data_IF_228074432463
#
_entry.id   IF_228074432463
#
_cell.length_a   1.000
_cell.length_b   1.000
_cell.length_c   1.000
_cell.angle_alpha   90.00
_cell.angle_beta   90.00
_cell.angle_gamma   90.00
#
_symmetry.space_group_name_H-M   'P 1'
#
loop_
_entity.id
_entity.type
_entity.pdbx_description
1 polymer ?
#
# COMPACT_ATOMS: atom_id res chain seq x y z
N UNK A 1 -70.67 20.21 4.45
CA UNK A 1 -69.45 20.13 4.94
C UNK A 1 -68.77 18.89 5.37
N UNK A 2 -67.60 17.69 4.74
CA UNK A 2 -67.22 16.90 5.73
C UNK A 2 -66.48 16.10 4.95
N UNK A 3 -65.10 17.02 5.92
CA UNK A 3 -63.32 16.25 5.24
C UNK A 3 -63.27 15.48 6.37
N UNK A 4 -62.12 14.29 5.59
CA UNK A 4 -61.78 13.38 5.94
C UNK A 4 -61.09 12.54 4.93
N UNK A 5 -60.18 12.83 4.05
CA UNK A 5 -58.67 12.33 4.82
C UNK A 5 -58.13 10.97 3.89
N UNK A 6 -57.84 11.09 2.53
CA UNK A 6 -57.19 10.28 1.67
C UNK A 6 -55.60 10.18 2.47
N UNK A 7 -55.37 8.88 2.85
CA UNK A 7 -54.47 8.39 3.16
C UNK A 7 -53.19 8.14 2.02
N UNK A 8 -52.29 8.78 1.97
CA UNK A 8 -51.13 8.67 0.45
C UNK A 8 -50.42 8.29 1.41
N UNK A 9 -50.55 6.76 0.43
CA UNK A 9 -49.42 5.64 0.78
C UNK A 9 -47.94 6.07 0.24
N UNK A 10 -47.50 6.75 0.92
CA UNK A 10 -45.99 7.26 0.51
C UNK A 10 -45.28 5.80 0.09
N UNK A 11 -44.91 5.29 -0.97
CA UNK A 11 -43.73 4.60 -1.18
C UNK A 11 -42.31 5.40 -1.07
N UNK A 12 -41.94 5.36 -0.07
CA UNK A 12 -40.82 5.49 0.12
C UNK A 12 -39.89 4.55 -0.72
N UNK A 13 -39.88 5.14 -1.89
CA UNK A 13 -38.44 3.97 -2.48
C UNK A 13 -37.38 4.72 -1.92
N UNK A 14 -36.42 2.82 -1.41
CA UNK A 14 -35.46 3.13 -0.54
C UNK A 14 -34.58 3.61 -2.19
N UNK A 15 -33.60 4.75 -2.20
CA UNK A 15 -32.81 4.97 -2.78
C UNK A 15 -31.48 3.89 -2.34
N UNK A 16 -31.48 2.38 -3.27
CA UNK A 16 -30.46 1.87 -3.32
C UNK A 16 -29.30 2.73 -2.82
N UNK A 17 -28.54 2.20 -1.49
CA UNK A 17 -26.86 2.84 -2.29
C UNK A 17 -26.12 1.97 -3.22
N UNK A 18 -25.53 2.57 -3.70
CA UNK A 18 -24.66 1.87 -4.49
C UNK A 18 -23.94 0.98 -3.43
N UNK A 19 -23.78 0.06 -3.26
CA UNK A 19 -23.31 -1.32 -2.71
C UNK A 19 -22.87 -2.04 -3.39
N UNK A 20 -21.65 -2.55 -3.57
CA UNK A 20 -21.08 -3.22 -3.95
C UNK A 20 -20.60 -3.51 -5.38
N UNK A 21 -19.52 -3.23 -6.22
CA UNK A 21 -18.60 -3.56 -6.80
C UNK A 21 -18.04 -4.89 -6.73
N UNK A 22 -18.47 -5.25 -6.11
CA UNK A 22 -17.93 -7.04 -5.48
C UNK A 22 -16.43 -6.80 -4.62
N UNK A 23 -16.07 -6.06 -4.16
CA UNK A 23 -14.76 -5.34 -3.59
C UNK A 23 -15.34 -5.84 -2.22
N UNK A 24 -14.28 -7.10 -1.82
CA UNK A 24 -14.24 -7.59 -0.20
C UNK A 24 -14.13 -6.76 1.21
N UNK A 25 -13.18 -5.70 0.52
CA UNK A 25 -13.22 -4.92 1.64
C UNK A 25 -13.26 -3.41 1.08
N UNK A 26 -14.36 -2.69 2.38
CA UNK A 26 -14.46 -0.93 1.60
C UNK A 26 -13.43 -0.14 2.03
N UNK A 27 -12.07 -0.26 1.50
CA UNK A 27 -10.90 0.95 1.70
C UNK A 27 -11.55 2.36 1.93
N UNK A 28 -12.02 2.89 1.86
CA UNK A 28 -12.76 4.23 2.24
C UNK A 28 -13.21 4.72 3.32
N UNK A 29 -13.54 3.31 4.00
CA UNK A 29 -14.06 3.61 5.45
C UNK A 29 -13.41 2.41 6.53
N UNK A 30 -12.40 1.71 5.96
CA UNK A 30 -11.60 0.53 6.99
C UNK A 30 -10.80 1.41 8.06
N UNK A 31 -10.58 2.57 7.85
CA UNK A 31 -9.87 3.26 8.61
C UNK A 31 -7.73 3.14 8.61
N UNK A 32 -7.00 3.95 8.10
CA UNK A 32 -5.76 3.86 8.96
C UNK A 32 -5.11 2.34 9.70
N UNK A 33 -5.63 2.41 10.79
CA UNK A 33 -5.00 1.05 11.50
C UNK A 33 -5.80 0.17 10.91
N UNK A 34 -6.44 -0.12 10.62
CA UNK A 34 -6.87 -1.43 10.05
C UNK A 34 -6.21 -1.90 8.76
N UNK A 35 -6.36 -0.43 7.94
CA UNK A 35 -5.42 -0.85 7.04
C UNK A 35 -3.90 -1.09 6.75
N UNK A 36 -3.04 -0.34 7.78
CA UNK A 36 -1.96 -0.80 8.06
C UNK A 36 -1.47 -2.51 8.54
N UNK A 37 -2.52 -2.52 9.62
CA UNK A 37 -3.10 -3.92 10.30
C UNK A 37 -3.19 -5.14 9.57
N UNK A 38 -4.03 -5.11 8.67
CA UNK A 38 -3.90 -5.50 7.41
C UNK A 38 -3.07 -5.87 5.98
N UNK A 39 -2.21 -5.23 5.78
CA UNK A 39 -1.59 -5.03 4.91
C UNK A 39 -0.05 -5.72 5.52
N UNK A 40 0.25 -5.23 6.93
CA UNK A 40 1.16 -6.19 7.87
C UNK A 40 1.01 -7.38 7.85
N UNK A 41 -0.46 -7.52 7.86
CA UNK A 41 -0.48 -9.12 7.93
C UNK A 41 -0.18 -10.22 6.95
N UNK A 42 -0.29 -9.61 5.65
CA UNK A 42 -0.40 -9.49 4.04
C UNK A 42 1.25 -9.96 3.81
N UNK A 43 2.00 -9.29 4.41
CA UNK A 43 3.56 -9.04 4.22
C UNK A 43 4.54 -10.07 4.10
N UNK A 44 4.22 -10.97 5.07
CA UNK A 44 4.70 -12.21 5.66
C UNK A 44 4.41 -13.54 4.12
N UNK A 45 3.50 -12.94 3.63
CA UNK A 45 3.03 -14.21 3.10
C UNK A 45 3.37 -13.98 1.08
N UNK A 46 3.64 -12.42 1.17
CA UNK A 46 4.43 -12.50 0.06
C UNK A 46 6.08 -12.68 -0.07
N UNK A 47 6.71 -13.19 1.21
CA UNK A 47 7.97 -13.00 2.01
C UNK A 47 7.65 -14.29 2.28
N UNK A 48 7.55 -15.52 2.24
CA UNK A 48 7.74 -16.61 2.78
C UNK A 48 8.67 -17.24 3.11
N UNK A 49 10.00 -17.29 2.58
CA UNK A 49 11.33 -17.44 2.82
C UNK A 49 12.15 -16.22 3.80
N UNK A 50 11.29 -14.66 3.29
CA UNK A 50 12.21 -13.75 3.92
C UNK A 50 12.13 -13.67 5.37
N UNK A 51 13.01 -12.79 5.71
CA UNK A 51 12.96 -12.48 7.44
C UNK A 51 12.34 -10.86 7.60
N UNK A 52 10.94 -11.23 8.66
CA UNK A 52 10.55 -10.01 8.13
C UNK A 52 11.34 -9.32 10.05
N UNK A 53 11.41 -8.07 9.47
CA UNK A 53 11.60 -6.76 10.41
C UNK A 53 10.98 -5.91 10.25
N UNK A 54 10.29 -5.92 11.85
CA UNK A 54 9.13 -4.46 12.34
C UNK A 54 10.53 -3.39 12.50
N UNK A 55 10.12 -2.18 12.26
CA UNK A 55 11.22 -1.32 12.89
C UNK A 55 10.04 -0.78 14.47
N UNK A 56 11.16 -1.08 15.28
CA UNK A 56 11.12 -1.25 16.58
C UNK A 56 9.87 -0.91 17.26
N UNK A 57 9.43 0.37 16.90
CA UNK A 57 8.89 1.46 18.07
C UNK A 57 7.19 1.94 17.74
N UNK A 58 6.76 1.28 16.46
CA UNK A 58 5.25 1.21 16.70
C UNK A 58 4.72 3.25 16.82
N UNK A 59 5.39 3.94 16.67
CA UNK A 59 5.45 5.53 16.29
C UNK A 59 5.51 5.94 14.88
N UNK A 60 4.73 5.53 14.27
CA UNK A 60 4.10 5.80 12.62
C UNK A 60 4.93 7.64 12.78
N UNK A 61 6.01 7.98 12.44
CA UNK A 61 6.32 9.56 12.27
C UNK A 61 7.48 9.82 11.33
N UNK A 62 8.89 9.03 11.26
CA UNK A 62 9.58 10.12 11.23
C UNK A 62 10.44 8.88 10.10
N UNK A 63 10.20 7.71 9.81
CA UNK A 63 11.02 6.49 9.56
C UNK A 63 11.23 6.06 8.40
N UNK A 64 10.09 6.72 7.58
CA UNK A 64 9.70 6.22 5.94
C UNK A 64 9.83 4.51 5.90
N UNK A 65 9.94 3.75 6.58
CA UNK A 65 9.55 2.31 6.75
C UNK A 65 8.56 2.15 7.82
N UNK A 66 7.86 1.57 7.19
CA UNK A 66 6.43 0.80 7.79
C UNK A 66 6.37 -0.68 7.96
N UNK A 67 7.29 -1.23 7.13
CA UNK A 67 7.81 -2.44 7.62
C UNK A 67 8.73 -2.86 6.21
N UNK A 68 10.23 -3.93 6.65
CA UNK A 68 11.28 -4.15 5.78
C UNK A 68 11.52 -5.53 5.59
N UNK A 69 11.24 -6.28 4.59
CA UNK A 69 11.47 -7.59 4.62
C UNK A 69 12.80 -8.04 3.57
N UNK A 70 13.49 -9.05 4.11
CA UNK A 70 14.85 -9.54 4.09
C UNK A 70 14.49 -10.90 3.48
N UNK A 71 14.67 -11.00 1.90
CA UNK A 71 14.85 -11.88 1.27
C UNK A 71 16.36 -12.73 1.26
N UNK A 72 16.63 -14.24 1.37
CA UNK A 72 17.73 -14.50 0.91
C UNK A 72 17.83 -14.43 -0.58
N UNK A 73 19.18 -14.21 -0.76
CA UNK A 73 19.79 -13.50 -2.52
C UNK A 73 19.24 -15.24 -3.42
N UNK A 74 19.24 -15.40 -4.70
CA UNK A 74 19.46 -17.00 -5.49
C UNK A 74 20.66 -17.40 -5.24
N UNK A 75 21.46 -16.80 -4.85
CA UNK A 75 23.10 -17.31 -4.96
C UNK A 75 23.23 -17.73 -3.48
N UNK A 76 22.35 -17.07 -2.42
CA UNK A 76 22.51 -18.15 -0.84
C UNK A 76 21.70 -18.83 -0.03
N UNK A 77 20.98 -19.82 -1.28
CA UNK A 77 20.17 -20.99 -0.77
C UNK A 77 21.03 -21.97 0.52
N UNK A 78 20.26 -21.28 1.58
CA UNK A 78 20.14 -22.36 2.81
C UNK A 78 21.02 -21.91 3.84
N UNK A 79 21.69 -20.71 3.72
CA UNK A 79 23.08 -19.85 4.32
C UNK A 79 22.22 -18.06 5.10
N UNK A 80 22.29 -18.25 6.52
CA UNK A 80 21.73 -16.74 7.00
C UNK A 80 22.92 -16.05 7.08
N UNK A 81 23.33 -15.32 5.85
CA UNK A 81 24.62 -14.36 6.19
C UNK A 81 24.14 -12.97 6.39
N UNK A 82 24.24 -12.92 7.93
CA UNK A 82 24.33 -11.90 8.69
C UNK A 82 25.10 -10.73 8.73
N UNK A 83 26.39 -10.79 7.69
CA UNK A 83 27.72 -10.05 7.77
C UNK A 83 27.83 -9.27 6.56
N UNK A 84 27.92 -10.02 5.07
CA UNK A 84 28.09 -9.11 4.08
C UNK A 84 27.18 -9.04 3.18
N UNK A 85 26.47 -10.05 3.06
CA UNK A 85 25.36 -9.59 1.82
C UNK A 85 23.98 -10.22 2.74
N UNK A 86 23.34 -9.29 2.91
CA UNK A 86 21.79 -9.39 3.70
C UNK A 86 20.55 -10.04 2.97
N UNK A 87 21.20 -9.99 1.39
CA UNK A 87 19.94 -10.38 0.30
C UNK A 87 19.28 -9.38 0.10
N UNK A 88 18.09 -9.45 -0.84
CA UNK A 88 17.16 -8.21 -1.38
C UNK A 88 16.41 -7.87 -0.15
N UNK A 89 16.86 -6.63 0.02
CA UNK A 89 16.16 -5.64 1.17
C UNK A 89 14.61 -5.23 0.29
N UNK A 90 14.05 -5.21 1.17
CA UNK A 90 12.55 -4.62 0.29
C UNK A 90 11.96 -4.41 1.58
N UNK A 91 11.60 -2.65 1.35
CA UNK A 91 10.68 -1.98 2.35
C UNK A 91 9.57 -1.62 1.88
N UNK A 92 8.21 -1.03 2.54
CA UNK A 92 7.23 -1.27 2.67
C UNK A 92 6.83 0.28 3.45
N UNK A 93 6.30 1.01 2.26
CA UNK A 93 5.36 2.47 3.34
C UNK A 93 4.01 2.63 2.30
N UNK A 94 3.36 2.57 3.65
CA UNK A 94 1.91 2.39 4.23
C UNK A 94 1.48 3.95 4.14
N UNK A 95 0.69 4.54 3.04
CA UNK A 95 -0.21 6.03 3.25
C UNK A 95 -1.24 5.27 2.81
N UNK A 96 -2.52 5.26 3.66
CA UNK A 96 -3.78 5.93 4.45
C UNK A 96 -4.30 6.46 3.52
N UNK A 97 -4.56 6.64 1.68
CA UNK A 97 -4.71 7.95 1.01
C UNK A 97 -5.75 6.95 0.14
N UNK A 98 -6.91 6.76 0.43
CA UNK A 98 -8.36 6.40 -0.15
C UNK A 98 -8.80 7.34 -1.37
N UNK A 99 -8.77 8.26 -1.01
CA UNK A 99 -8.98 9.36 -2.48
C UNK A 99 -7.80 9.94 -2.85
N UNK A 100 -7.03 9.40 -3.16
CA UNK A 100 -5.05 9.10 -3.76
C UNK A 100 -4.51 10.75 -3.39
N UNK A 101 -3.56 10.43 -4.17
CA UNK A 101 -2.24 11.91 -3.89
C UNK A 101 -1.73 12.45 -5.07
N UNK A 102 -2.85 12.55 -6.05
CA UNK A 102 -2.73 13.63 -7.27
C UNK A 102 -3.81 14.81 -6.86
N UNK A 103 -3.81 15.81 -8.12
CA UNK A 103 -4.20 16.76 -8.11
C UNK A 103 -4.19 18.22 -6.99
N UNK A 104 -5.40 18.11 -6.15
CA UNK A 104 -5.09 18.89 -4.99
C UNK A 104 -4.47 18.43 -3.51
N UNK A 105 -3.81 17.24 -4.21
CA UNK A 105 -3.05 16.55 -2.79
C UNK A 105 -1.58 16.60 -2.97
N UNK A 106 -1.20 17.90 -3.26
CA UNK A 106 0.08 18.09 -3.36
C UNK A 106 0.76 17.62 -1.95
N UNK A 107 0.74 17.54 -0.84
CA UNK A 107 0.99 17.65 0.48
C UNK A 107 1.55 15.90 0.35
N UNK A 108 0.26 15.13 0.02
CA UNK A 108 0.12 13.64 -0.38
C UNK A 108 1.53 13.44 -0.85
N UNK A 109 2.11 13.97 -2.07
CA UNK A 109 3.30 13.77 -3.24
C UNK A 109 4.64 14.08 -2.15
N UNK A 110 4.16 15.11 -1.56
CA UNK A 110 5.54 15.50 -0.88
C UNK A 110 5.38 14.64 0.64
N UNK A 111 4.67 14.50 0.82
CA UNK A 111 4.95 13.00 2.00
C UNK A 111 5.12 11.79 1.28
N UNK A 112 5.08 11.40 0.34
CA UNK A 112 5.26 10.25 -0.45
C UNK A 112 7.05 10.51 -0.50
N UNK A 113 7.34 11.57 -1.63
CA UNK A 113 8.70 12.03 -1.38
C UNK A 113 9.60 12.02 -0.37
N UNK A 114 9.27 12.06 0.73
CA UNK A 114 10.08 12.39 2.31
C UNK A 114 10.03 10.80 2.75
N UNK A 115 9.00 10.17 2.90
CA UNK A 115 9.22 8.66 3.07
C UNK A 115 10.40 8.02 2.09
N UNK A 116 10.46 8.22 1.01
CA UNK A 116 11.44 7.30 0.08
C UNK A 116 12.65 8.01 0.71
N UNK A 117 12.90 9.37 0.49
CA UNK A 117 14.37 9.81 0.92
C UNK A 117 15.08 8.98 2.56
N UNK A 118 13.33 9.42 3.22
CA UNK A 118 14.37 8.82 4.81
C UNK A 118 14.34 7.09 4.67
N UNK A 119 13.63 6.84 4.13
CA UNK A 119 13.86 5.05 4.03
C UNK A 119 14.85 5.01 2.62
N UNK A 120 15.24 5.72 2.12
CA UNK A 120 17.11 5.19 1.64
C UNK A 120 18.23 5.97 2.17
N UNK A 121 17.95 7.23 3.14
CA UNK A 121 18.78 7.05 4.16
C UNK A 121 19.03 6.26 5.24
N UNK A 122 18.07 5.52 5.75
CA UNK A 122 18.22 4.52 7.18
C UNK A 122 18.43 2.76 6.42
N UNK A 123 18.18 3.24 5.10
CA UNK A 123 18.35 1.15 4.71
C UNK A 123 18.69 1.66 2.75
N UNK A 124 20.31 2.18 3.41
CA UNK A 124 21.00 2.47 2.29
C UNK A 124 21.15 1.10 0.73
N UNK A 125 21.02 -0.08 1.98
CA UNK A 125 21.02 -1.53 0.78
C UNK A 125 19.74 -2.19 0.40
N UNK A 126 18.69 -0.80 0.33
CA UNK A 126 17.20 -1.57 -0.07
C UNK A 126 17.51 -2.07 -1.64
N UNK A 127 17.07 -2.48 -2.28
CA UNK A 127 16.95 -2.61 -3.87
C UNK A 127 15.44 -2.44 -4.04
N UNK A 128 14.46 -2.58 -3.22
CA UNK A 128 13.28 -2.74 -3.12
C UNK A 128 12.20 -1.60 -2.32
N UNK A 129 11.31 -0.75 -3.00
CA UNK A 129 10.58 0.34 -2.15
C UNK A 129 9.03 -0.02 -2.97
N UNK A 130 8.23 -0.47 -1.85
CA UNK A 130 7.11 -0.75 -1.98
C UNK A 130 5.98 0.66 -1.32
N UNK A 131 5.51 1.51 -2.50
CA UNK A 131 4.64 2.47 -1.78
C UNK A 131 3.13 1.25 -1.71
N UNK A 132 2.59 1.81 -0.85
CA UNK A 132 0.83 0.89 -0.55
C UNK A 132 0.04 2.04 0.19
N UNK A 133 -0.92 2.10 -0.93
CA UNK A 133 -2.22 2.67 -0.77
C UNK A 133 -3.31 2.36 -1.75
N UNK A 134 -4.55 2.56 -0.50
CA UNK A 134 -5.75 1.93 -1.07
C UNK A 134 -6.31 2.49 -1.96
N UNK A 135 -5.76 3.34 -3.14
CA UNK A 135 -6.33 4.15 -4.09
C UNK A 135 -5.45 3.98 -5.67
N UNK A 136 -6.58 4.67 -6.50
CA UNK A 136 -5.62 4.28 -7.55
C UNK A 136 -5.14 5.71 -8.36
N UNK A 137 -3.84 5.78 -8.42
CA UNK A 137 -3.45 6.83 -9.17
C UNK A 137 -4.08 7.40 -10.27
N UNK A 138 -4.43 8.88 -10.71
CA UNK A 138 -4.56 9.42 -11.61
C UNK A 138 -3.06 9.66 -12.75
N UNK A 139 -3.43 9.54 -13.64
CA UNK A 139 -2.32 10.06 -14.92
C UNK A 139 -1.13 10.73 -14.31
N UNK A 140 -1.38 11.98 -13.67
CA UNK A 140 -0.65 12.75 -12.76
C UNK A 140 0.35 12.10 -11.55
N UNK A 141 -0.48 10.88 -10.94
CA UNK A 141 -0.10 10.38 -9.87
C UNK A 141 0.63 9.48 -10.73
N UNK A 142 0.55 8.66 -11.86
CA UNK A 142 1.35 8.06 -12.24
C UNK A 142 2.64 8.50 -13.14
N UNK A 143 2.53 9.66 -13.72
CA UNK A 143 3.86 10.41 -13.86
C UNK A 143 4.35 11.08 -12.55
N UNK A 144 4.60 11.56 -11.69
CA UNK A 144 4.60 11.98 -9.94
C UNK A 144 5.76 10.33 -9.81
N UNK A 145 5.01 8.67 -9.72
CA UNK A 145 5.67 8.19 -9.39
C UNK A 145 6.83 7.62 -10.31
N UNK A 146 6.71 7.70 -11.35
CA UNK A 146 7.63 7.69 -12.58
C UNK A 146 8.50 8.30 -12.54
N UNK A 147 8.54 9.73 -12.11
CA UNK A 147 9.93 10.57 -11.97
C UNK A 147 10.27 10.01 -11.02
N UNK A 148 9.92 10.38 -9.67
CA UNK A 148 10.69 9.66 -8.21
C UNK A 148 11.34 8.13 -8.98
N UNK A 149 10.45 7.29 -9.76
CA UNK A 149 11.49 6.48 -9.92
C UNK A 149 12.92 6.55 -10.38
N UNK A 150 12.49 7.11 -11.80
CA UNK A 150 13.54 7.90 -12.15
C UNK A 150 14.84 9.12 -11.73
N UNK A 151 14.39 9.19 -10.17
CA UNK A 151 15.51 9.98 -9.33
C UNK A 151 15.94 9.55 -8.53
N UNK A 152 15.62 8.00 -8.32
CA UNK A 152 16.44 7.09 -7.16
C UNK A 152 16.87 6.06 -8.18
N UNK A 153 17.91 6.29 -9.29
CA UNK A 153 18.52 5.09 -10.16
C UNK A 153 18.82 4.01 -9.32
N UNK A 154 18.65 2.78 -9.51
CA UNK A 154 19.18 1.49 -9.24
C UNK A 154 17.92 0.90 -7.73
N UNK A 155 17.34 1.40 -7.76
CA UNK A 155 16.32 1.35 -6.65
C UNK A 155 14.64 0.46 -7.40
N UNK A 156 14.17 -0.22 -7.44
CA UNK A 156 12.84 -0.99 -7.86
C UNK A 156 11.98 0.18 -7.07
N UNK A 157 10.77 0.77 -7.57
CA UNK A 157 10.37 1.37 -6.96
C UNK A 157 8.35 1.25 -7.21
N UNK A 158 7.93 0.30 -6.66
CA UNK A 158 6.40 -0.23 -7.17
C UNK A 158 5.42 0.68 -6.36
N UNK A 159 4.19 0.24 -6.73
CA UNK A 159 3.47 0.99 -6.51
C UNK A 159 1.90 -0.03 -6.04
N UNK A 160 1.34 -0.55 -5.02
CA UNK A 160 0.69 -1.41 -4.75
C UNK A 160 -0.61 -0.64 -4.46
N UNK A 161 -1.35 -0.16 -5.36
CA UNK A 161 -2.79 0.45 -5.30
C UNK A 161 -4.02 -0.69 -5.30
N UNK A 162 -4.79 0.32 -5.20
CA UNK A 162 -6.43 -0.24 -4.49
C UNK A 162 -6.78 -1.73 -5.34
N UNK A 163 -6.87 -1.79 -6.92
CA UNK A 163 -6.61 -2.48 -7.98
C UNK A 163 -5.98 -4.32 -7.69
N UNK A 164 -4.57 -3.96 -7.18
CA UNK A 164 -3.65 -4.78 -6.75
C UNK A 164 -4.32 -5.53 -5.12
N UNK A 165 -4.36 -4.58 -4.63
CA UNK A 165 -5.25 -5.17 -3.30
C UNK A 165 -6.28 -5.48 -3.01
N UNK A 166 -7.29 -5.16 -4.07
CA UNK A 166 -8.49 -6.16 -4.48
C UNK A 166 -8.76 -7.15 -5.20
N UNK A 167 -7.45 -7.74 -5.47
CA UNK A 167 -7.10 -8.67 -6.68
C UNK A 167 -6.11 -9.84 -6.01
N UNK A 168 -6.35 -11.14 -6.76
CA UNK A 168 -5.71 -12.17 -6.38
C UNK A 168 -4.19 -12.19 -6.35
N UNK A 169 -3.96 -11.04 -6.98
CA UNK A 169 -2.36 -11.10 -7.27
C UNK A 169 -1.56 -10.70 -6.25
N UNK A 170 -1.83 -9.93 -5.56
CA UNK A 170 -1.77 -9.52 -3.68
C UNK A 170 -0.93 -11.47 -3.61
N UNK A 171 -1.84 -12.06 -3.27
CA UNK A 171 -2.02 -13.47 -2.69
C UNK A 171 -0.62 -14.43 -3.72
N UNK A 172 -0.13 -13.92 -4.60
CA UNK A 172 0.21 -15.04 -5.63
C UNK A 172 2.02 -14.38 -6.40
N UNK A 173 2.13 -13.20 -5.85
CA UNK A 173 3.19 -12.67 -6.42
C UNK A 173 4.71 -13.73 -6.32
N UNK A 174 4.95 -14.51 -7.10
CA UNK A 174 5.79 -15.48 -7.12
C UNK A 174 7.56 -14.36 -7.49
N UNK A 175 8.26 -14.18 -6.65
CA UNK A 175 9.50 -13.62 -7.46
C UNK A 175 9.84 -14.92 -8.76
N UNK A 176 10.72 -14.39 -9.74
CA UNK A 176 10.86 -15.61 -10.78
C UNK A 176 10.06 -15.82 -11.93
N UNK A 177 9.33 -15.14 -12.60
CA UNK A 177 8.85 -14.99 -13.75
C UNK A 177 8.81 -14.01 -14.71
N UNK A 178 9.90 -13.64 -15.06
CA UNK A 178 9.77 -13.60 -16.72
C UNK A 178 10.96 -13.20 -17.43
#
# INVERSE_FOLDING_TARGET
MSRRSKTAVVRKTARMSKTDDGALIDWTTIGRERFERLIEALIPYQHPHGTLVHPVDGRGGDGGIDALAIEPSEDTEGMVVYRDDPGLVVVYQLKYFPDGFSGRNKDRQQQIRRSLRQAIKNVPRMKKWFLVAPCTASNTGWEFLSKLGKENHGLENSFIHRGILDGPKWAHHKPGCS
#
